data_IF_961322624761
#
_entry.id   IF_961322624761
#
_cell.length_a   1.000
_cell.length_b   1.000
_cell.length_c   1.000
_cell.angle_alpha   90.00
_cell.angle_beta   90.00
_cell.angle_gamma   90.00
#
_symmetry.space_group_name_H-M   'P 1'
#
loop_
_entity.id
_entity.type
_entity.pdbx_description
1 polymer ?
#
# COMPACT_ATOMS: atom_id res chain seq x y z
N UNK A 1 -6.05 23.49 -27.36
CA UNK A 1 -6.29 23.06 -26.22
C UNK A 1 -5.86 22.58 -25.44
N UNK A 2 -4.66 23.01 -24.32
CA UNK A 2 -4.35 21.91 -22.80
C UNK A 2 -5.35 20.86 -22.39
N UNK A 3 -5.58 19.35 -23.35
CA UNK A 3 -6.37 18.69 -22.03
C UNK A 3 -5.92 18.51 -21.19
N UNK A 4 -6.51 18.60 -19.88
CA UNK A 4 -6.42 18.63 -18.31
C UNK A 4 -6.35 17.07 -18.13
N UNK A 5 -5.08 16.56 -18.54
CA UNK A 5 -4.71 14.89 -17.99
C UNK A 5 -5.15 15.10 -16.35
N UNK A 6 -6.58 14.31 -15.77
CA UNK A 6 -6.67 14.23 -14.64
C UNK A 6 -5.64 13.35 -13.54
N UNK A 7 -5.13 14.27 -12.79
CA UNK A 7 -4.29 13.48 -11.79
C UNK A 7 -5.00 12.13 -10.29
N UNK A 8 -5.00 11.71 -11.26
CA UNK A 8 -6.17 10.78 -10.65
C UNK A 8 -5.29 9.39 -9.49
N UNK A 9 -4.03 8.53 -10.33
CA UNK A 9 -3.47 7.14 -9.50
C UNK A 9 -2.90 7.98 -8.69
N UNK A 10 -2.02 8.74 -8.44
CA UNK A 10 -0.90 9.53 -7.33
C UNK A 10 -1.42 10.15 -6.37
N UNK A 11 -3.08 10.68 -6.46
CA UNK A 11 -4.07 11.03 -5.65
C UNK A 11 -4.97 10.10 -5.04
N UNK A 12 -5.15 8.52 -5.50
CA UNK A 12 -5.65 7.58 -4.96
C UNK A 12 -4.80 7.06 -4.26
N UNK A 13 -3.67 6.83 -4.46
CA UNK A 13 -2.80 5.96 -3.52
C UNK A 13 -2.11 6.83 -2.48
N UNK A 14 -1.81 7.84 -2.44
CA UNK A 14 -2.37 9.02 -1.18
C UNK A 14 -3.17 9.32 -0.32
N UNK A 15 -4.34 8.58 -0.69
CA UNK A 15 -5.58 8.43 0.19
C UNK A 15 -6.26 7.21 0.19
N UNK A 16 -4.85 6.09 -0.30
CA UNK A 16 -5.34 4.65 0.05
C UNK A 16 -4.02 4.73 1.33
N UNK A 17 -2.72 5.21 1.51
CA UNK A 17 -1.96 5.13 2.50
C UNK A 17 -2.36 6.22 3.28
N UNK A 18 -3.44 6.93 3.61
CA UNK A 18 -3.62 7.87 4.76
C UNK A 18 -4.79 7.05 5.42
N UNK A 19 -5.54 6.57 4.49
CA UNK A 19 -6.81 5.79 5.05
C UNK A 19 -5.77 4.09 5.73
N UNK A 20 -5.07 3.51 5.20
CA UNK A 20 -4.32 2.62 5.84
C UNK A 20 -3.43 3.01 7.60
N UNK A 21 -3.40 3.70 7.44
CA UNK A 21 -2.67 4.61 8.86
C UNK A 21 -3.73 4.36 9.74
N UNK A 22 -4.87 5.30 9.25
CA UNK A 22 -6.22 5.32 9.85
C UNK A 22 -6.61 4.15 10.92
N UNK A 23 -6.79 3.32 9.79
CA UNK A 23 -7.38 2.04 9.69
C UNK A 23 -6.33 1.35 10.80
N UNK A 24 -4.99 1.73 10.78
CA UNK A 24 -3.79 0.78 11.94
C UNK A 24 -4.34 1.03 13.16
N UNK A 25 -4.46 2.28 13.47
CA UNK A 25 -4.57 3.08 14.75
C UNK A 25 -6.21 3.09 15.59
N UNK A 26 -7.40 2.32 14.61
CA UNK A 26 -8.40 2.62 14.86
C UNK A 26 -8.64 1.54 16.34
N UNK A 27 -9.49 1.51 16.83
CA UNK A 27 -10.18 0.70 17.93
C UNK A 27 -11.13 -0.38 17.11
N UNK A 28 -10.55 -1.90 17.57
CA UNK A 28 -11.40 -2.68 17.08
C UNK A 28 -10.79 -3.47 15.44
N UNK A 29 -9.59 -2.78 15.18
CA UNK A 29 -8.98 -3.12 14.10
C UNK A 29 -7.31 -3.48 14.37
N UNK A 30 -6.71 -2.37 14.35
CA UNK A 30 -5.30 -3.07 15.01
C UNK A 30 -4.92 -2.14 15.43
N UNK A 31 -5.45 -1.25 16.72
CA UNK A 31 -5.55 -0.47 17.23
C UNK A 31 -5.61 -0.26 19.01
N UNK A 32 -5.52 -1.76 18.95
CA UNK A 32 -5.05 -2.36 20.46
C UNK A 32 -3.98 -2.81 20.65
N UNK A 33 -3.33 -3.38 19.02
CA UNK A 33 -1.96 -4.20 19.04
C UNK A 33 -1.21 -2.75 18.83
N UNK A 34 -1.68 -1.28 18.56
CA UNK A 34 -0.75 -0.47 18.50
C UNK A 34 -0.68 -0.04 19.60
N UNK A 35 -1.24 0.32 20.69
CA UNK A 35 -1.45 0.57 21.15
C UNK A 35 -0.63 -0.06 22.50
N UNK A 36 -0.52 -1.20 22.18
CA UNK A 36 0.53 -2.60 23.12
C UNK A 36 2.24 -2.40 22.46
N UNK A 37 2.11 -1.85 21.36
CA UNK A 37 3.11 -1.59 20.77
C UNK A 37 4.08 -0.31 21.24
N UNK A 38 2.99 1.00 21.46
CA UNK A 38 3.69 1.89 22.07
C UNK A 38 3.79 2.53 23.49
N UNK A 39 3.25 1.10 24.77
CA UNK A 39 4.02 0.61 25.76
C UNK A 39 5.54 0.10 26.33
N UNK A 40 6.16 -0.43 25.27
CA UNK A 40 7.11 -0.08 25.64
C UNK A 40 8.00 0.87 25.07
N UNK A 41 9.53 1.27 25.68
CA UNK A 41 10.34 2.50 25.85
C UNK A 41 10.91 2.37 23.83
N UNK A 42 10.27 2.00 23.11
CA UNK A 42 10.91 2.10 21.49
C UNK A 42 9.41 0.75 20.98
N UNK A 43 9.26 1.32 20.12
CA UNK A 43 8.04 1.00 19.26
C UNK A 43 8.58 -0.73 18.82
N UNK A 44 8.20 -1.68 19.52
CA UNK A 44 8.35 -3.11 19.46
C UNK A 44 7.04 -3.70 19.20
N UNK A 45 7.47 -4.37 18.08
CA UNK A 45 6.79 -5.29 17.20
C UNK A 45 6.94 -7.00 17.30
N UNK A 46 7.93 -7.32 18.35
CA UNK A 46 8.95 -8.42 18.10
C UNK A 46 9.71 -8.58 18.61
N UNK A 47 10.12 -9.96 19.53
CA UNK A 47 11.46 -10.23 20.24
C UNK A 47 12.14 -10.23 19.42
N UNK A 48 12.19 -9.87 17.64
CA UNK A 48 13.34 -10.47 16.93
C UNK A 48 13.39 -11.54 16.84
N UNK A 49 14.40 -12.02 16.92
CA UNK A 49 15.06 -13.62 16.53
C UNK A 49 14.44 -14.49 17.00
N UNK A 50 14.14 -14.54 18.47
CA UNK A 50 13.61 -15.31 19.76
C UNK A 50 12.32 -16.16 19.11
N UNK A 51 11.39 -14.89 18.26
CA UNK A 51 9.96 -15.55 17.65
C UNK A 51 9.82 -16.48 16.85
N UNK A 52 11.62 -16.79 16.10
CA UNK A 52 11.85 -17.67 15.34
C UNK A 52 11.51 -19.04 15.80
N UNK A 53 10.77 -19.86 15.19
CA UNK A 53 10.37 -21.51 15.50
C UNK A 53 11.98 -22.33 15.48
N UNK A 54 12.69 -21.95 14.98
CA UNK A 54 14.33 -21.94 15.44
C UNK A 54 15.24 -22.04 16.46
N UNK A 55 14.23 -20.93 17.27
CA UNK A 55 14.15 -20.91 18.86
C UNK A 55 13.62 -21.03 19.42
N UNK A 56 12.72 -22.44 19.45
CA UNK A 56 11.36 -22.34 19.62
C UNK A 56 10.35 -21.27 20.03
N UNK A 57 10.25 -20.42 19.28
CA UNK A 57 9.88 -19.38 19.11
C UNK A 57 8.70 -19.37 18.69
N UNK A 58 7.23 -18.21 18.68
CA UNK A 58 6.07 -18.51 17.86
C UNK A 58 5.74 -16.47 17.41
N UNK A 59 5.70 -16.87 16.24
CA UNK A 59 5.27 -15.57 15.75
C UNK A 59 3.81 -14.91 15.68
N UNK A 60 3.82 -13.87 16.40
CA UNK A 60 2.75 -13.33 16.13
C UNK A 60 2.31 -12.76 15.28
N UNK A 61 1.43 -13.34 13.99
CA UNK A 61 1.32 -12.78 13.03
C UNK A 61 0.17 -11.92 13.05
N UNK A 62 -0.51 -11.37 13.63
CA UNK A 62 -1.18 -10.47 14.20
C UNK A 62 -0.46 -9.44 14.40
N UNK A 63 0.25 -8.90 14.92
CA UNK A 63 1.40 -7.93 15.10
C UNK A 63 1.98 -7.77 14.24
N UNK A 64 2.36 -8.79 13.60
CA UNK A 64 3.29 -8.32 12.31
C UNK A 64 2.00 -7.75 11.05
N UNK A 65 0.91 -8.06 10.95
CA UNK A 65 -0.25 -7.24 10.00
C UNK A 65 -0.14 -5.99 10.93
N UNK A 66 -0.59 -5.80 11.89
CA UNK A 66 -0.64 -4.33 12.62
C UNK A 66 0.64 -3.51 12.04
N UNK A 67 1.87 -3.73 11.76
CA UNK A 67 2.83 -3.27 11.75
C UNK A 67 2.70 -2.94 10.51
N UNK A 68 2.91 -3.91 9.06
CA UNK A 68 2.51 -4.02 7.98
C UNK A 68 1.60 -2.72 7.25
N UNK A 69 0.33 -3.25 7.58
CA UNK A 69 -0.66 -2.45 7.84
C UNK A 69 -0.40 -0.54 7.66
N UNK A 70 -0.13 -0.47 8.99
CA UNK A 70 0.38 1.01 9.49
C UNK A 70 1.92 1.51 8.60
N UNK A 71 2.63 0.77 8.68
CA UNK A 71 3.84 1.19 7.27
C UNK A 71 3.53 1.31 5.93
N UNK A 72 3.20 0.35 5.52
CA UNK A 72 2.34 0.41 4.29
C UNK A 72 1.67 1.83 3.80
N UNK A 73 1.26 2.49 4.87
CA UNK A 73 0.58 3.88 4.65
C UNK A 73 1.91 4.80 3.97
N UNK A 74 2.60 5.35 5.02
CA UNK A 74 3.70 6.05 4.20
C UNK A 74 4.05 6.00 2.97
N UNK A 75 4.55 4.38 2.63
CA UNK A 75 5.07 3.92 1.40
C UNK A 75 4.17 4.05 0.37
N UNK A 76 2.89 3.98 -0.09
CA UNK A 76 1.90 3.85 -0.22
C UNK A 76 1.87 5.74 -1.13
N UNK A 77 1.84 6.23 0.36
CA UNK A 77 1.56 8.05 0.43
C UNK A 77 2.91 8.51 0.08
N UNK A 78 4.24 8.47 -0.16
CA UNK A 78 5.30 8.80 -0.58
C UNK A 78 5.58 8.37 -2.27
N UNK A 79 4.52 6.86 -2.50
CA UNK A 79 4.76 6.42 -3.91
C UNK A 79 3.56 6.77 -4.73
N UNK A 80 2.99 7.59 -4.17
CA UNK A 80 1.85 8.14 -4.86
C UNK A 80 2.09 9.62 -5.08
N UNK A 81 3.05 10.15 -3.97
CA UNK A 81 3.47 11.95 -4.02
C UNK A 81 4.00 11.43 -5.98
N UNK A 82 5.24 10.32 -5.61
CA UNK A 82 5.84 10.15 -7.15
C UNK A 82 5.02 10.05 -8.16
N UNK A 83 3.62 9.26 -8.31
CA UNK A 83 3.30 9.17 -9.44
C UNK A 83 2.23 10.25 -9.66
N UNK A 84 1.82 10.75 -8.51
CA UNK A 84 0.89 12.17 -8.77
C UNK A 84 2.15 13.72 -9.48
N UNK A 85 3.14 13.32 -9.43
CA UNK A 85 4.19 14.23 -9.89
C UNK A 85 4.33 13.48 -11.52
N UNK A 86 4.34 12.48 -11.66
CA UNK A 86 5.12 11.95 -13.15
C UNK A 86 3.44 12.05 -13.87
N UNK A 87 2.59 11.89 -13.15
CA UNK A 87 0.80 12.53 -13.85
C UNK A 87 0.95 13.76 -13.93
N UNK A 88 1.58 14.68 -13.59
CA UNK A 88 1.77 16.07 -13.32
C UNK A 88 2.93 16.90 -14.92
N UNK A 89 4.04 15.83 -14.72
CA UNK A 89 4.55 16.40 -16.08
C UNK A 89 4.31 15.92 -17.33
N UNK A 90 4.43 14.53 -17.32
CA UNK A 90 3.81 13.78 -18.38
C UNK A 90 2.32 13.62 -18.86
N UNK A 91 1.33 13.52 -17.67
CA UNK A 91 0.00 13.34 -17.88
C UNK A 91 -0.10 12.11 -17.77
N UNK A 92 0.29 11.28 -18.01
CA UNK A 92 0.00 9.63 -18.15
C UNK A 92 1.38 8.92 -16.90
N UNK A 93 1.05 7.69 -16.60
CA UNK A 93 2.11 6.84 -15.74
C UNK A 93 2.36 5.81 -16.83
N UNK A 94 3.78 5.64 -17.06
CA UNK A 94 3.94 4.37 -18.19
C UNK A 94 3.45 3.37 -17.79
N UNK A 95 3.51 2.51 -19.00
CA UNK A 95 3.24 1.32 -19.36
C UNK A 95 3.70 0.58 -18.20
N UNK A 96 5.30 0.81 -18.40
CA UNK A 96 5.87 0.01 -17.07
C UNK A 96 5.61 -0.13 -15.80
N UNK A 97 5.41 1.13 -14.90
CA UNK A 97 4.97 1.68 -13.91
C UNK A 97 3.85 0.65 -13.55
N UNK A 98 2.88 0.88 -15.06
CA UNK A 98 1.32 0.00 -14.43
C UNK A 98 1.47 -1.36 -14.42
N UNK A 99 2.45 -1.97 -15.77
CA UNK A 99 2.49 -3.51 -15.50
C UNK A 99 3.22 -3.86 -13.88
N UNK A 100 4.12 -3.30 -13.38
CA UNK A 100 5.14 -3.54 -12.18
C UNK A 100 4.01 -3.40 -11.05
N UNK A 101 3.25 -2.63 -11.20
CA UNK A 101 2.02 -2.33 -9.98
C UNK A 101 1.39 -2.95 -9.64
N UNK A 102 0.31 -3.38 -11.33
CA UNK A 102 -0.58 -5.38 -11.62
C UNK A 102 0.03 -6.31 -10.86
N UNK A 103 1.75 -6.42 -11.24
CA UNK A 103 2.34 -7.51 -10.46
C UNK A 103 2.73 -7.61 -9.03
N UNK A 104 2.90 -6.64 -8.36
CA UNK A 104 2.86 -6.68 -6.78
C UNK A 104 1.27 -6.44 -6.53
N UNK A 105 0.65 -5.68 -6.98
CA UNK A 105 -1.10 -6.27 -6.82
C UNK A 105 -1.67 -7.51 -6.66
N UNK A 106 -1.11 -8.54 -8.06
CA UNK A 106 -1.65 -9.56 -8.00
C UNK A 106 -0.92 -10.46 -6.74
N UNK A 107 0.60 -10.79 -6.44
CA UNK A 107 1.03 -11.52 -5.87
C UNK A 107 0.72 -10.80 -4.11
N UNK A 108 -0.15 -9.50 -3.85
CA UNK A 108 -0.23 -9.17 -2.35
C UNK A 108 -2.19 -9.90 -2.72
N UNK A 109 -3.09 -9.81 -3.64
CA UNK A 109 -3.75 -10.60 -3.35
C UNK A 109 -4.10 -12.24 -3.46
N UNK A 110 -3.03 -12.26 -4.27
CA UNK A 110 -3.29 -13.85 -3.80
C UNK A 110 -2.45 -14.44 -2.23
N UNK A 111 -1.05 -13.32 -1.50
CA UNK A 111 -1.40 -13.92 -0.22
C UNK A 111 -2.22 -13.18 0.93
N UNK A 112 -3.16 -11.98 0.08
CA UNK A 112 -4.45 -11.90 1.74
C UNK A 112 -5.45 -11.53 0.82
N UNK A 113 -6.36 -12.11 -0.11
CA UNK A 113 -7.23 -12.26 -1.18
C UNK A 113 -8.26 -11.06 -0.87
N UNK A 114 -8.45 -11.45 1.06
CA UNK A 114 -9.93 -10.15 1.47
C UNK A 114 -8.96 -9.18 2.17
N UNK A 115 -8.25 -8.27 1.14
CA UNK A 115 -7.46 -6.73 1.40
C UNK A 115 -7.26 -5.84 0.25
N UNK A 116 -7.34 -4.63 1.18
CA UNK A 116 -7.06 -3.90 0.06
C UNK A 116 -6.32 -3.96 -1.46
N UNK A 117 -5.35 -4.87 -1.44
CA UNK A 117 -4.79 -5.44 -2.32
C UNK A 117 -5.76 -5.74 -3.74
N UNK A 118 -6.28 -6.45 -3.61
CA UNK A 118 -7.66 -6.84 -4.09
C UNK A 118 -8.59 -6.36 -4.59
N UNK A 119 -9.36 -5.43 -3.74
CA UNK A 119 -10.41 -4.42 -3.99
C UNK A 119 -9.87 -3.06 -4.30
N UNK A 120 -8.67 -2.44 -3.98
CA UNK A 120 -8.46 -1.12 -4.73
C UNK A 120 -6.70 -1.03 -5.34
N UNK A 121 -6.02 -1.55 -4.89
CA UNK A 121 -4.72 -1.25 -5.60
C UNK A 121 -4.83 -2.56 -7.20
N UNK A 122 -5.07 -3.72 -7.30
CA UNK A 122 -5.17 -4.20 -8.27
C UNK A 122 -6.48 -3.75 -9.28
N UNK A 123 -7.50 -3.01 -9.22
CA UNK A 123 -8.54 -2.23 -9.90
C UNK A 123 -7.50 -0.94 -10.19
N UNK A 124 -7.24 -0.08 -9.26
CA UNK A 124 -6.06 0.94 -9.71
C UNK A 124 -5.50 0.54 -10.75
N UNK A 125 -4.71 -0.18 -10.79
CA UNK A 125 -3.49 -0.99 -11.30
C UNK A 125 -3.88 -1.18 -13.02
N UNK A 126 -4.85 -1.77 -12.65
CA UNK A 126 -5.86 -2.17 -14.24
C UNK A 126 -6.32 -0.67 -14.62
N UNK A 127 -6.67 0.33 -14.13
CA UNK A 127 -7.09 1.27 -14.48
C UNK A 127 -6.14 1.81 -15.11
N UNK A 128 -4.89 2.27 -14.05
CA UNK A 128 -3.67 2.77 -14.93
C UNK A 128 -3.38 2.28 -15.96
N UNK A 129 -3.38 1.01 -16.42
CA UNK A 129 -2.94 0.08 -17.51
C UNK A 129 -3.59 0.28 -18.56
N UNK A 130 -4.96 0.51 -19.04
CA UNK A 130 -6.16 0.74 -19.70
C UNK A 130 -5.62 2.17 -20.03
N UNK A 131 -5.64 3.42 -19.29
CA UNK A 131 -4.88 4.69 -19.36
C UNK A 131 -3.71 5.01 -20.16
N UNK A 132 -3.05 4.16 -19.72
CA UNK A 132 -2.15 4.07 -20.25
C UNK A 132 -1.78 3.68 -21.85
N UNK A 133 -2.11 2.61 -21.79
CA UNK A 133 -2.33 2.01 -22.90
C UNK A 133 -2.99 2.56 -24.86
N UNK A 134 -4.53 3.56 -23.95
CA UNK A 134 -4.43 4.11 -25.24
C UNK A 134 -4.23 5.68 -25.26
N UNK A 135 -2.82 5.44 -24.26
CA UNK A 135 -2.46 6.91 -24.90
C UNK A 135 -1.29 6.57 -25.64
N UNK A 136 -0.58 5.55 -25.85
CA UNK A 136 0.28 4.98 -26.47
C UNK A 136 -0.25 4.49 -27.78
N UNK A 137 -1.47 4.36 -28.05
CA UNK A 137 -1.79 4.44 -29.18
C UNK A 137 -2.31 5.48 -29.99
N UNK A 138 -2.42 6.82 -29.17
CA UNK A 138 -2.89 7.85 -30.27
C UNK A 138 -1.81 8.69 -30.44
#
# INVERSE_FOLDING_TARGET
MQTTNPRIHGRLLMATGIAHVILAILPGVFGDQFLDFSRSWFFNISSGAADFSFFDGTLNYVEFAAFWFFYAGPIMFLYGQAIDRIEKSEGYVSLTIAKTFIAVSLVGAYMVPLSGMTFVLLPQGIYMYVRSAKRQNM
#
